data_IF_778194332373
#
_entry.id   IF_778194332373
#
_cell.length_a   1.000
_cell.length_b   1.000
_cell.length_c   1.000
_cell.angle_alpha   90.00
_cell.angle_beta   90.00
_cell.angle_gamma   90.00
#
_symmetry.space_group_name_H-M   'P 1'
#
loop_
_entity.id
_entity.type
_entity.pdbx_description
1 polymer ?
#
# COMPACT_ATOMS: atom_id res chain seq x y z
N UNK A 1 1.66 28.06 -12.97
CA UNK A 1 -0.26 28.13 -12.63
C UNK A 1 -0.13 26.07 -13.44
N UNK A 2 -0.97 25.47 -11.94
CA UNK A 2 -1.51 24.10 -12.88
C UNK A 2 -3.04 24.20 -13.29
N UNK A 3 -2.84 23.74 -14.32
CA UNK A 3 -4.49 23.30 -15.30
C UNK A 3 -4.94 21.91 -13.80
N UNK A 4 -5.82 21.69 -13.56
CA UNK A 4 -6.93 20.49 -12.99
C UNK A 4 -7.72 20.66 -13.73
N UNK A 5 -7.84 18.83 -13.97
CA UNK A 5 -8.80 18.58 -14.97
C UNK A 5 -10.31 18.72 -13.90
N UNK A 6 -11.29 18.93 -14.76
CA UNK A 6 -12.74 18.72 -14.35
C UNK A 6 -13.12 17.21 -14.42
N UNK A 7 -13.69 16.52 -13.78
CA UNK A 7 -13.90 15.20 -14.09
C UNK A 7 -15.33 14.81 -13.28
N UNK A 8 -15.95 14.04 -14.12
CA UNK A 8 -17.39 13.60 -13.24
C UNK A 8 -17.06 11.94 -12.65
N UNK A 9 -17.60 11.86 -11.16
CA UNK A 9 -17.32 10.50 -10.48
C UNK A 9 -18.68 10.38 -9.75
N UNK A 10 -18.92 9.06 -9.56
CA UNK A 10 -19.90 8.52 -8.80
C UNK A 10 -19.81 8.72 -7.21
N UNK A 11 -18.49 9.14 -6.81
CA UNK A 11 -18.18 9.22 -5.53
C UNK A 11 -18.52 10.72 -5.05
N UNK A 12 -18.90 11.49 -5.90
CA UNK A 12 -19.57 12.94 -5.52
C UNK A 12 -21.24 12.70 -5.83
N UNK A 13 -21.76 13.03 -4.23
CA UNK A 13 -22.88 13.37 -4.07
C UNK A 13 -23.04 14.88 -4.42
N UNK A 14 -23.92 14.76 -5.03
CA UNK A 14 -24.28 16.44 -5.82
C UNK A 14 -25.19 16.83 -4.50
N UNK A 15 -25.75 16.43 -3.32
CA UNK A 15 -26.81 16.81 -2.69
C UNK A 15 -25.89 17.18 -1.32
N UNK A 16 -24.77 16.95 -1.82
CA UNK A 16 -23.77 16.99 -0.15
C UNK A 16 -22.93 18.39 -0.77
N UNK A 17 -23.29 19.95 0.39
CA UNK A 17 -22.45 20.86 0.13
C UNK A 17 -22.84 21.44 -1.22
N UNK A 18 -21.58 21.46 -1.99
CA UNK A 18 -21.64 21.97 -3.64
C UNK A 18 -21.92 20.62 -4.72
N UNK A 19 -21.57 20.11 -4.21
CA UNK A 19 -21.61 18.28 -5.36
C UNK A 19 -20.16 19.02 -6.47
N UNK A 20 -19.08 19.75 -5.65
CA UNK A 20 -17.66 19.95 -5.91
C UNK A 20 -16.57 19.62 -5.14
N UNK A 21 -15.73 18.57 -5.04
CA UNK A 21 -14.75 17.55 -4.43
C UNK A 21 -14.02 18.01 -4.83
N UNK A 22 -12.94 18.46 -4.09
CA UNK A 22 -11.05 18.46 -4.69
C UNK A 22 -10.87 17.13 -4.63
N UNK A 23 -10.18 16.49 -5.06
CA UNK A 23 -9.30 15.16 -5.10
C UNK A 23 -7.59 15.51 -5.04
N UNK A 24 -7.25 14.41 -4.19
CA UNK A 24 -5.89 14.61 -3.32
C UNK A 24 -5.39 12.66 -3.65
N UNK A 25 -5.56 12.62 -4.83
CA UNK A 25 -5.18 10.81 -4.67
C UNK A 25 -3.60 10.50 -4.11
N UNK A 26 -2.99 11.08 -4.03
CA UNK A 26 -1.49 10.60 -3.22
C UNK A 26 -1.66 11.22 -1.27
N UNK A 27 -2.45 11.72 -1.21
CA UNK A 27 -3.17 11.76 0.70
C UNK A 27 -4.43 11.06 1.18
N UNK A 28 -5.30 10.54 0.24
CA UNK A 28 -6.61 9.84 0.97
C UNK A 28 -6.68 9.16 -0.16
N UNK A 29 -7.15 7.67 1.19
CA UNK A 29 -7.50 6.11 0.12
C UNK A 29 -8.40 6.26 -1.04
N UNK A 30 -9.72 7.12 -0.71
CA UNK A 30 -10.42 7.37 -1.42
C UNK A 30 -10.15 7.97 -2.61
N UNK A 31 -9.67 9.28 -2.60
CA UNK A 31 -9.68 9.77 -3.73
C UNK A 31 -8.32 9.04 -4.60
N UNK A 32 -7.28 8.26 -3.89
CA UNK A 32 -6.45 7.47 -4.55
C UNK A 32 -6.92 6.85 -5.87
N UNK A 33 -8.25 6.12 -5.32
CA UNK A 33 -9.04 4.83 -6.18
C UNK A 33 -10.07 6.27 -7.47
N UNK A 34 -10.25 7.46 -7.23
CA UNK A 34 -10.68 8.28 -8.23
C UNK A 34 -9.61 8.48 -8.87
N UNK A 35 -8.36 8.34 -8.32
CA UNK A 35 -7.39 8.96 -9.40
C UNK A 35 -7.06 7.83 -10.20
N UNK A 36 -7.00 6.63 -10.11
CA UNK A 36 -6.66 5.39 -11.13
C UNK A 36 -7.49 5.25 -11.79
N UNK A 37 -9.33 5.65 -11.30
CA UNK A 37 -10.26 6.08 -12.35
C UNK A 37 -10.14 6.47 -13.62
N UNK A 38 -9.81 7.75 -13.17
CA UNK A 38 -9.46 8.69 -14.20
C UNK A 38 -7.63 9.22 -14.57
N UNK A 39 -6.96 7.95 -14.16
CA UNK A 39 -6.00 8.51 -14.77
C UNK A 39 -4.91 9.81 -14.44
N UNK A 40 -5.77 10.28 -12.84
CA UNK A 40 -5.22 11.48 -12.48
C UNK A 40 -3.86 11.31 -11.59
N UNK A 41 -2.72 12.13 -12.05
CA UNK A 41 -1.11 12.21 -11.13
C UNK A 41 -1.41 11.84 -10.09
N UNK A 42 -0.65 10.68 -9.39
CA UNK A 42 0.07 11.06 -7.88
C UNK A 42 0.83 11.51 -7.16
N UNK A 43 0.48 13.29 -7.01
CA UNK A 43 1.34 14.11 -6.58
C UNK A 43 1.09 13.77 -4.83
N UNK A 44 2.75 13.54 -4.36
CA UNK A 44 2.70 14.13 -2.90
C UNK A 44 3.22 15.50 -2.96
N UNK A 45 2.55 15.80 -1.99
CA UNK A 45 2.63 17.26 -0.87
C UNK A 45 3.31 17.30 0.12
N UNK A 46 3.73 15.78 0.72
CA UNK A 46 4.98 15.72 1.68
C UNK A 46 5.81 15.39 1.85
N UNK A 47 7.16 15.40 2.22
CA UNK A 47 8.26 14.42 2.26
C UNK A 47 7.74 13.54 3.61
N UNK A 48 8.75 12.19 3.72
CA UNK A 48 8.54 11.01 5.32
C UNK A 48 8.85 12.08 6.12
N UNK A 49 9.16 12.85 6.60
CA UNK A 49 9.10 13.72 8.02
C UNK A 49 8.08 15.16 8.07
N UNK A 50 7.31 14.80 7.17
CA UNK A 50 5.87 15.76 7.21
C UNK A 50 6.12 16.71 6.95
N UNK A 51 6.89 17.20 6.27
CA UNK A 51 7.18 18.78 5.61
C UNK A 51 6.85 19.00 4.20
N UNK A 52 6.72 20.28 3.96
CA UNK A 52 6.31 20.22 2.53
C UNK A 52 7.21 19.93 1.45
N UNK A 53 6.80 19.24 0.56
CA UNK A 53 7.83 19.05 -0.29
C UNK A 53 8.18 19.80 -1.28
N UNK A 54 9.55 20.43 -1.67
CA UNK A 54 9.72 21.25 -2.72
C UNK A 54 9.16 20.93 -4.23
N UNK A 55 9.21 20.20 -4.38
CA UNK A 55 8.07 19.49 -5.68
C UNK A 55 7.06 20.64 -6.03
N UNK A 56 6.30 20.84 -5.42
CA UNK A 56 5.01 21.10 -5.42
C UNK A 56 4.41 22.35 -3.93
N UNK A 57 5.33 22.70 -3.69
CA UNK A 57 5.05 23.08 -1.95
C UNK A 57 5.43 25.05 -2.40
N UNK A 58 6.07 25.28 -3.84
CA UNK A 58 6.49 26.55 -3.87
C UNK A 58 7.06 27.28 -2.58
N UNK A 59 6.34 28.62 -1.92
CA UNK A 59 6.88 29.16 -0.98
C UNK A 59 6.42 28.46 0.24
N UNK A 60 5.88 27.38 0.38
CA UNK A 60 5.93 26.43 1.87
C UNK A 60 6.83 25.50 1.76
N UNK A 61 7.66 25.80 0.42
CA UNK A 61 8.38 24.53 0.43
C UNK A 61 9.15 24.37 1.56
N UNK A 62 9.36 23.07 2.24
CA UNK A 62 10.19 22.73 3.47
C UNK A 62 9.36 23.27 5.11
N UNK A 63 8.61 23.68 4.83
CA UNK A 63 7.65 23.88 6.14
C UNK A 63 7.22 22.88 6.48
N UNK A 64 7.21 23.11 8.09
CA UNK A 64 6.04 21.59 8.93
C UNK A 64 5.02 22.43 8.24
N UNK A 65 3.97 20.64 8.78
CA UNK A 65 2.63 20.78 7.69
C UNK A 65 1.64 21.48 8.42
N UNK A 66 2.17 22.10 9.39
CA UNK A 66 1.15 23.11 10.59
C UNK A 66 1.35 23.86 10.25
N UNK A 67 2.93 24.31 10.17
CA UNK A 67 2.90 26.15 9.85
C UNK A 67 2.44 26.27 8.67
N UNK A 68 2.95 25.38 7.41
CA UNK A 68 2.32 25.41 6.31
C UNK A 68 0.71 25.87 6.16
N UNK A 69 0.12 25.25 6.69
CA UNK A 69 -1.43 25.65 6.80
C UNK A 69 -1.71 26.58 7.84
N UNK A 70 -1.19 27.14 8.91
CA UNK A 70 -1.19 28.49 9.13
C UNK A 70 -0.89 29.49 8.09
N UNK A 71 -0.01 29.75 7.60
CA UNK A 71 0.53 30.20 6.74
C UNK A 71 -0.32 30.95 5.06
N UNK A 72 -1.04 29.85 4.97
CA UNK A 72 -1.92 29.17 4.11
C UNK A 72 -3.25 30.29 3.54
N UNK A 73 -3.51 30.17 5.11
CA UNK A 73 -5.12 30.30 5.73
C UNK A 73 -4.57 32.20 5.96
N UNK A 74 -3.30 31.99 6.19
CA UNK A 74 -3.37 33.87 6.35
C UNK A 74 -2.90 34.59 4.75
N UNK A 75 -2.17 33.84 3.71
CA UNK A 75 -2.22 34.42 2.78
C UNK A 75 -3.45 34.36 2.11
N UNK A 76 -4.39 33.30 2.00
CA UNK A 76 -5.69 33.15 1.28
C UNK A 76 -6.57 34.64 2.00
N UNK A 77 -6.49 34.84 3.58
CA UNK A 77 -7.15 35.78 4.08
C UNK A 77 -6.81 37.55 3.26
N UNK A 78 -5.00 37.67 3.39
CA UNK A 78 -4.83 38.84 2.31
C UNK A 78 -5.23 38.60 1.34
N UNK A 79 -5.08 37.83 0.59
CA UNK A 79 -5.87 37.89 -0.91
C UNK A 79 -7.34 38.14 -1.24
N UNK A 80 -7.92 38.26 0.31
CA UNK A 80 -9.33 38.56 0.07
C UNK A 80 -10.34 36.95 -0.47
N UNK A 81 -9.74 35.83 -0.51
CA UNK A 81 -10.63 34.82 -1.02
C UNK A 81 -10.56 33.76 0.20
N UNK A 82 -10.32 34.21 1.57
CA UNK A 82 -10.77 33.44 2.97
C UNK A 82 -12.07 33.55 2.98
N UNK A 83 -13.34 32.69 2.78
CA UNK A 83 -14.74 33.14 3.53
C UNK A 83 -14.58 33.11 4.70
N UNK A 84 -14.24 32.02 5.43
CA UNK A 84 -14.47 31.43 7.02
C UNK A 84 -13.80 30.45 7.28
N UNK A 85 -13.26 30.58 8.73
CA UNK A 85 -12.77 29.81 9.51
C UNK A 85 -13.79 29.16 10.61
N UNK A 86 -14.46 27.61 10.22
CA UNK A 86 -15.23 27.15 11.73
C UNK A 86 -14.46 26.25 12.08
N UNK A 87 -14.51 25.65 13.51
CA UNK A 87 -14.08 24.33 13.89
C UNK A 87 -14.56 23.42 13.19
N UNK A 88 -13.83 22.11 12.82
CA UNK A 88 -14.61 20.98 12.29
C UNK A 88 -14.29 20.11 13.28
N UNK A 89 -15.13 18.60 13.96
CA UNK A 89 -14.93 17.85 14.46
C UNK A 89 -14.69 16.38 14.17
N UNK A 90 -13.54 15.91 14.06
CA UNK A 90 -13.56 14.78 13.03
C UNK A 90 -12.41 13.74 13.66
N UNK A 91 -12.66 12.17 13.47
CA UNK A 91 -11.74 11.35 14.13
C UNK A 91 -10.25 11.65 13.50
N UNK A 92 -9.35 11.85 13.89
CA UNK A 92 -7.93 11.60 13.48
C UNK A 92 -6.98 10.50 13.54
N UNK A 93 -6.50 9.90 13.14
CA UNK A 93 -5.47 8.76 13.27
C UNK A 93 -4.18 9.07 13.65
N UNK A 94 -3.83 8.28 14.45
CA UNK A 94 -2.79 8.66 15.81
C UNK A 94 -1.83 7.38 15.76
N UNK A 95 -0.23 7.85 15.86
CA UNK A 95 0.27 6.56 15.89
C UNK A 95 -0.42 5.90 17.92
N UNK A 96 0.40 4.88 17.66
CA UNK A 96 -0.19 4.23 18.90
C UNK A 96 0.90 4.38 19.90
N UNK A 97 2.04 4.40 19.73
CA UNK A 97 3.39 4.87 20.49
C UNK A 97 3.94 5.62 20.69
N UNK A 98 3.44 6.68 19.72
CA UNK A 98 4.02 8.19 20.04
C UNK A 98 3.11 9.57 19.87
N UNK A 99 1.93 8.87 19.46
CA UNK A 99 0.41 9.74 19.67
C UNK A 99 0.87 11.12 18.39
N UNK A 100 1.96 10.47 17.49
CA UNK A 100 2.29 11.60 16.13
C UNK A 100 0.97 11.59 15.20
N UNK A 101 0.08 12.13 14.88
CA UNK A 101 -0.71 12.29 13.57
C UNK A 101 -0.50 11.37 12.88
N UNK A 102 -1.28 10.73 12.40
CA UNK A 102 -0.93 9.68 10.37
C UNK A 102 -1.38 10.86 9.73
N UNK A 103 -0.77 10.85 8.91
CA UNK A 103 -0.68 11.47 7.33
C UNK A 103 -0.60 10.26 5.82
N UNK A 104 -1.51 10.39 5.85
CA UNK A 104 -1.74 9.69 4.25
C UNK A 104 -1.45 9.55 3.57
N UNK A 105 -0.60 8.79 2.37
CA UNK A 105 0.47 9.51 1.92
C UNK A 105 0.98 8.00 0.42
N UNK A 106 0.30 7.96 -0.73
CA UNK A 106 0.62 7.23 -1.42
C UNK A 106 2.60 6.83 -1.60
N UNK A 107 2.68 5.70 -1.44
CA UNK A 107 4.07 5.38 -1.71
C UNK A 107 4.05 4.24 -2.75
N UNK A 108 5.31 3.61 -3.08
CA UNK A 108 6.06 2.54 -3.77
C UNK A 108 5.73 1.38 -2.66
N UNK A 109 4.88 0.35 -3.22
CA UNK A 109 4.88 -1.28 -2.02
C UNK A 109 4.88 -2.15 -3.09
N UNK A 110 5.40 -3.31 -2.44
CA UNK A 110 5.65 -4.46 -2.95
C UNK A 110 4.19 -5.12 -2.83
N UNK A 111 3.29 -5.53 -4.17
CA UNK A 111 1.60 -6.27 -3.56
C UNK A 111 2.05 -7.80 -3.98
N UNK A 112 1.68 -8.69 -3.48
CA UNK A 112 1.26 -9.90 -4.11
C UNK A 112 -0.39 -9.92 -4.60
N UNK A 113 -0.46 -10.03 -5.89
CA UNK A 113 -1.71 -10.10 -6.57
C UNK A 113 -2.42 -11.58 -5.92
N UNK A 114 -3.64 -11.11 -5.27
CA UNK A 114 -4.28 -12.21 -4.38
C UNK A 114 -5.25 -12.77 -5.41
N UNK A 115 -5.86 -12.58 -6.62
CA UNK A 115 -7.06 -12.47 -7.08
C UNK A 115 -7.02 -14.18 -7.82
N UNK A 116 -6.23 -14.28 -8.38
CA UNK A 116 -5.73 -15.93 -8.96
C UNK A 116 -5.32 -16.56 -7.84
N UNK A 117 -4.75 -16.39 -6.93
CA UNK A 117 -4.60 -17.22 -5.61
C UNK A 117 -5.30 -17.96 -4.75
N UNK A 118 -6.91 -16.66 -4.70
CA UNK A 118 -7.61 -17.15 -4.21
C UNK A 118 -8.70 -18.03 -4.90
N UNK A 119 -8.43 -18.14 -6.43
CA UNK A 119 -9.83 -18.93 -6.70
C UNK A 119 -9.71 -20.69 -6.60
N UNK A 120 -8.41 -20.96 -6.44
CA UNK A 120 -8.10 -22.41 -6.32
C UNK A 120 -8.90 -22.92 -4.72
N UNK A 121 -8.63 -21.72 -4.24
CA UNK A 121 -8.85 -21.38 -2.43
C UNK A 121 -10.58 -21.68 -2.13
N UNK A 122 -11.32 -21.19 -3.13
CA UNK A 122 -12.35 -20.97 -3.23
C UNK A 122 -13.26 -22.31 -3.86
N UNK A 123 -12.22 -22.76 -4.78
CA UNK A 123 -13.31 -24.13 -5.29
C UNK A 123 -13.15 -25.30 -4.73
N UNK A 124 -11.75 -25.50 -3.74
CA UNK A 124 -11.57 -26.74 -3.21
C UNK A 124 -12.66 -26.51 -2.00
N UNK A 125 -13.14 -25.58 -1.57
CA UNK A 125 -14.32 -25.41 -0.39
C UNK A 125 -15.97 -25.37 -1.13
N UNK A 126 -15.82 -24.63 -2.00
CA UNK A 126 -17.34 -25.02 -3.25
C UNK A 126 -17.15 -26.25 -3.70
N UNK A 127 -16.39 -27.57 -3.73
CA UNK A 127 -16.59 -28.33 -4.32
C UNK A 127 -16.82 -29.41 -3.23
N UNK A 128 -16.78 -29.05 -1.71
CA UNK A 128 -16.68 -29.85 -0.30
C UNK A 128 -15.50 -30.81 -0.24
N UNK A 129 -14.33 -31.18 -1.11
CA UNK A 129 -12.75 -31.13 -0.76
C UNK A 129 -12.45 -30.41 0.27
N UNK A 130 -12.26 -29.44 0.73
CA UNK A 130 -12.07 -28.82 1.72
C UNK A 130 -13.39 -28.30 2.52
N UNK A 131 -13.57 -28.82 4.18
CA UNK A 131 -14.69 -28.66 4.95
C UNK A 131 -14.90 -27.89 6.28
N UNK A 132 -15.21 -27.11 6.54
CA UNK A 132 -15.04 -26.25 7.72
C UNK A 132 -15.98 -27.13 8.59
N UNK A 133 -15.30 -27.24 9.97
CA UNK A 133 -16.44 -27.75 11.16
C UNK A 133 -16.14 -27.03 12.38
N UNK A 134 -17.54 -26.28 13.01
CA UNK A 134 -18.90 -26.40 12.74
C UNK A 134 -18.88 -25.61 11.16
N UNK A 135 -19.77 -25.98 9.83
CA UNK A 135 -19.65 -25.46 8.77
C UNK A 135 -20.14 -23.99 8.35
N UNK A 136 -21.11 -23.26 9.27
CA UNK A 136 -21.09 -22.04 9.57
C UNK A 136 -19.68 -20.70 9.38
N UNK A 137 -18.62 -21.42 9.48
CA UNK A 137 -17.41 -20.81 8.91
C UNK A 137 -17.20 -20.83 7.74
N UNK A 138 -17.46 -21.74 6.49
CA UNK A 138 -17.36 -21.46 5.51
C UNK A 138 -17.88 -20.69 4.71
N UNK A 139 -19.18 -19.90 5.00
CA UNK A 139 -19.51 -18.38 4.94
C UNK A 139 -18.98 -17.51 4.59
N UNK A 140 -18.04 -17.02 6.16
CA UNK A 140 -17.43 -16.29 6.21
C UNK A 140 -15.90 -16.36 5.36
N UNK A 141 -15.48 -17.61 5.35
CA UNK A 141 -13.96 -17.91 4.44
C UNK A 141 -14.70 -17.21 2.99
N UNK A 142 -15.64 -18.08 2.22
CA UNK A 142 -16.12 -17.81 1.10
C UNK A 142 -16.04 -16.12 0.73
N UNK A 143 -16.82 -15.57 1.73
CA UNK A 143 -16.86 -13.95 1.99
C UNK A 143 -15.61 -12.93 1.85
N UNK A 144 -14.62 -13.66 3.08
CA UNK A 144 -13.39 -12.92 3.25
C UNK A 144 -12.61 -13.69 1.17
N UNK A 145 -12.74 -14.71 0.66
CA UNK A 145 -11.53 -15.01 -0.44
C UNK A 145 -12.44 -14.16 -1.65
N UNK A 146 -13.87 -14.00 -1.83
CA UNK A 146 -14.27 -13.40 -2.86
C UNK A 146 -14.06 -12.47 -2.98
N UNK A 147 -13.71 -11.49 -1.78
CA UNK A 147 -13.39 -10.18 -1.79
C UNK A 147 -12.23 -9.46 -1.91
N UNK A 148 -11.21 -10.72 -1.69
CA UNK A 148 -10.01 -10.33 -1.43
C UNK A 148 -9.20 -9.48 -2.37
N UNK A 149 -8.61 -8.59 -1.24
CA UNK A 149 -7.90 -7.51 -1.99
C UNK A 149 -6.06 -8.09 -2.19
N UNK A 150 -5.63 -7.10 -2.89
CA UNK A 150 -3.96 -7.30 -3.21
C UNK A 150 -3.21 -7.05 -1.83
N UNK A 151 -2.27 -8.26 -1.39
CA UNK A 151 -2.17 -8.60 0.02
C UNK A 151 -0.31 -7.55 -0.16
N UNK A 152 -0.53 -6.20 0.38
CA UNK A 152 1.02 -5.45 0.31
C UNK A 152 1.83 -6.56 1.58
N UNK A 153 2.86 -6.86 0.93
CA UNK A 153 3.83 -7.41 1.60
C UNK A 153 5.21 -6.80 1.98
N UNK A 154 4.86 -5.30 1.66
CA UNK A 154 6.39 -4.42 2.29
C UNK A 154 6.36 -3.88 3.84
N UNK A 155 7.12 -4.11 4.62
CA UNK A 155 7.15 -3.25 5.69
C UNK A 155 8.26 -2.73 5.87
N UNK A 156 8.20 -1.51 6.58
CA UNK A 156 9.33 0.02 6.80
C UNK A 156 9.77 -0.67 8.22
N UNK A 157 10.03 -1.42 8.16
CA UNK A 157 11.15 -2.27 9.50
C UNK A 157 12.48 -2.58 9.65
N UNK A 158 13.08 -1.91 10.71
CA UNK A 158 14.71 -2.01 11.08
C UNK A 158 15.16 -3.80 10.83
N UNK A 159 14.27 -4.11 11.40
CA UNK A 159 14.65 -6.05 11.22
C UNK A 159 13.31 -6.50 10.74
N UNK A 160 13.94 -7.76 9.90
CA UNK A 160 13.50 -8.84 8.99
C UNK A 160 13.59 -9.37 8.16
N UNK A 161 12.66 -9.91 6.86
CA UNK A 161 13.73 -10.38 5.95
C UNK A 161 13.48 -9.51 4.99
N UNK A 162 14.77 -8.93 4.19
CA UNK A 162 14.74 -7.90 3.42
C UNK A 162 14.11 -8.49 2.17
N UNK A 163 13.32 -7.24 1.36
CA UNK A 163 12.66 -8.04 -0.17
C UNK A 163 14.01 -7.96 -1.37
N UNK A 164 13.89 -8.84 -1.71
CA UNK A 164 15.10 -9.46 -2.57
C UNK A 164 15.62 -8.84 -3.94
N UNK A 165 14.80 -7.56 -3.83
CA UNK A 165 14.77 -6.54 -5.11
C UNK A 165 16.02 -5.48 -5.17
N UNK A 166 16.37 -5.21 -6.44
CA UNK A 166 17.76 -4.60 -6.58
C UNK A 166 17.32 -3.57 -7.73
N UNK A 167 17.21 -2.29 -7.18
CA UNK A 167 16.87 -1.16 -7.98
C UNK A 167 18.46 -0.58 -8.92
N UNK A 168 18.22 -0.98 -10.36
CA UNK A 168 19.86 -0.02 -10.95
C UNK A 168 19.31 1.40 -10.80
N UNK A 169 20.70 1.70 -10.36
CA UNK A 169 21.23 3.20 -9.83
C UNK A 169 21.31 3.84 -11.46
N UNK A 170 21.13 3.33 -12.35
CA UNK A 170 21.72 4.41 -13.46
C UNK A 170 20.44 4.71 -13.66
N UNK A 171 20.01 6.27 -14.42
CA UNK A 171 18.96 7.18 -14.71
C UNK A 171 18.19 6.41 -15.99
N UNK A 172 19.30 6.40 -16.86
CA UNK A 172 18.80 5.79 -18.05
C UNK A 172 18.13 4.36 -18.34
N UNK A 173 18.28 3.56 -17.47
CA UNK A 173 18.05 1.79 -17.52
C UNK A 173 17.04 1.40 -16.21
N UNK A 174 16.88 2.38 -15.19
CA UNK A 174 16.01 2.28 -14.34
C UNK A 174 15.35 0.76 -14.12
N UNK A 175 16.17 -0.54 -14.19
CA UNK A 175 15.72 -1.77 -14.10
C UNK A 175 15.80 -2.15 -12.81
N UNK A 176 14.81 -3.20 -12.35
CA UNK A 176 14.97 -3.78 -11.49
C UNK A 176 14.99 -5.46 -11.31
N UNK A 177 15.93 -6.14 -10.61
CA UNK A 177 16.78 -7.14 -10.89
C UNK A 177 15.68 -7.77 -9.61
N UNK A 178 15.25 -9.06 -9.15
CA UNK A 178 14.84 -9.78 -8.03
C UNK A 178 16.34 -11.28 -8.04
N UNK A 179 16.54 -11.37 -6.84
CA UNK A 179 17.88 -12.15 -6.89
C UNK A 179 17.91 -13.11 -5.06
N UNK A 180 17.76 -14.05 -5.54
CA UNK A 180 18.59 -14.79 -3.95
C UNK A 180 19.55 -14.34 -3.26
N UNK A 181 20.49 -14.56 -4.44
CA UNK A 181 21.85 -14.01 -3.91
C UNK A 181 22.11 -12.22 -4.25
N UNK A 182 22.88 -11.80 -3.26
CA UNK A 182 23.04 -10.47 -3.05
C UNK A 182 23.77 -9.71 -4.57
N UNK A 183 23.32 -9.12 -5.07
CA UNK A 183 23.89 -8.00 -6.49
C UNK A 183 24.34 -6.82 -6.03
N UNK A 184 25.62 -6.60 -7.02
CA UNK A 184 26.84 -5.34 -6.59
C UNK A 184 26.22 -4.60 -7.83
N UNK A 185 25.98 -5.21 -9.43
CA UNK A 185 25.89 -4.67 -10.22
C UNK A 185 24.34 -5.43 -11.00
N UNK A 186 23.89 -3.97 -11.81
CA UNK A 186 22.91 -4.67 -12.51
C UNK A 186 22.69 -5.37 -13.72
N UNK A 187 22.46 -6.85 -13.84
CA UNK A 187 22.63 -7.40 -15.02
C UNK A 187 22.06 -6.45 -16.16
N UNK A 188 21.24 -5.77 -16.13
CA UNK A 188 20.95 -5.46 -17.83
C UNK A 188 22.25 -4.35 -17.78
N UNK A 189 22.74 -3.50 -17.59
CA UNK A 189 23.42 -2.67 -17.82
C UNK A 189 24.66 -2.17 -16.92
N UNK A 190 25.25 -3.37 -15.96
CA UNK A 190 26.52 -3.66 -15.40
C UNK A 190 26.62 -2.12 -14.10
N UNK A 191 25.69 -1.14 -14.15
CA UNK A 191 25.61 0.10 -13.06
C UNK A 191 25.48 -0.81 -11.71
N UNK A 192 25.83 -0.29 -10.85
CA UNK A 192 25.54 -0.49 -9.05
C UNK A 192 24.34 -0.43 -9.02
N UNK A 193 23.80 -1.32 -8.36
CA UNK A 193 22.38 -1.53 -7.88
C UNK A 193 22.17 -1.17 -6.14
N UNK A 194 21.32 -0.69 -5.84
CA UNK A 194 20.25 -0.88 -4.56
C UNK A 194 19.82 -1.70 -4.16
N UNK A 195 19.71 -2.67 -3.20
CA UNK A 195 18.76 -3.55 -2.88
C UNK A 195 17.81 -2.55 -1.98
N UNK A 196 16.48 -3.48 -2.11
CA UNK A 196 15.39 -2.74 -1.55
C UNK A 196 15.28 -2.57 -0.01
N UNK A 197 15.26 -1.51 0.63
CA UNK A 197 15.47 -1.18 1.99
C UNK A 197 14.17 -1.97 3.14
N UNK A 198 12.98 -1.94 2.63
CA UNK A 198 12.07 -2.81 3.13
C UNK A 198 11.86 -4.21 3.52
N UNK A 199 11.40 -4.38 4.35
CA UNK A 199 11.31 -5.98 4.40
C UNK A 199 10.23 -6.48 3.93
N UNK A 200 9.84 -7.55 4.04
CA UNK A 200 8.47 -8.76 3.85
C UNK A 200 8.14 -8.68 5.17
N UNK A 201 6.18 -9.03 4.70
CA UNK A 201 5.56 -9.15 5.78
C UNK A 201 5.72 -10.37 6.65
N UNK A 202 6.13 -10.68 7.77
CA UNK A 202 6.02 -11.40 8.71
C UNK A 202 4.61 -12.77 8.20
N UNK A 203 4.17 -12.38 8.15
CA UNK A 203 2.72 -13.44 7.25
C UNK A 203 3.09 -14.44 6.01
N UNK A 204 4.36 -13.72 5.67
CA UNK A 204 4.70 -13.94 3.80
C UNK A 204 5.31 -14.72 3.98
N UNK A 205 6.69 -15.35 4.91
CA UNK A 205 7.06 -16.42 5.74
C UNK A 205 6.01 -17.65 6.14
N UNK A 206 5.73 -16.87 7.38
CA UNK A 206 4.42 -17.94 8.17
C UNK A 206 3.75 -18.93 6.84
N UNK A 207 2.83 -18.36 5.97
CA UNK A 207 2.05 -18.83 4.78
C UNK A 207 3.04 -19.99 4.51
N UNK A 208 4.62 -19.86 4.55
CA UNK A 208 4.99 -21.13 3.59
C UNK A 208 5.74 -22.15 4.77
N UNK A 209 5.59 -22.08 6.09
CA UNK A 209 5.67 -22.91 7.06
C UNK A 209 5.21 -24.46 6.67
N UNK A 210 4.40 -24.78 6.27
CA UNK A 210 3.48 -26.42 5.80
C UNK A 210 4.76 -26.90 5.15
N UNK A 211 5.57 -26.15 4.23
CA UNK A 211 6.23 -26.68 3.13
C UNK A 211 8.02 -26.31 3.19
N UNK A 212 8.04 -25.11 3.35
CA UNK A 212 9.13 -24.67 3.56
C UNK A 212 9.78 -25.44 4.46
N UNK A 213 9.57 -26.09 5.68
CA UNK A 213 10.30 -27.04 7.16
C UNK A 213 10.15 -28.18 6.35
N UNK A 214 10.06 -28.67 5.34
CA UNK A 214 10.07 -30.06 4.92
C UNK A 214 11.07 -29.59 3.70
N UNK A 215 12.18 -28.96 3.11
CA UNK A 215 13.03 -28.73 2.53
C UNK A 215 12.29 -28.17 0.69
N UNK A 216 11.23 -27.57 0.78
CA UNK A 216 11.06 -27.35 -0.13
C UNK A 216 11.24 -26.48 -0.74
N UNK A 217 11.96 -26.17 -2.12
CA UNK A 217 10.98 -26.76 -3.64
C UNK A 217 12.14 -28.32 -3.64
N UNK A 218 13.28 -28.46 -2.88
CA UNK A 218 13.51 -30.52 -2.77
C UNK A 218 12.14 -31.19 -2.41
N UNK A 219 12.81 -32.05 -3.64
CA UNK A 219 11.84 -33.32 -3.42
C UNK A 219 11.98 -33.99 -2.07
N UNK A 220 11.49 -34.43 -1.04
CA UNK A 220 12.13 -35.16 0.02
C UNK A 220 11.03 -36.48 0.45
N UNK A 221 11.16 -37.65 1.05
CA UNK A 221 10.43 -38.45 1.61
C UNK A 221 9.34 -37.72 2.60
N UNK A 222 9.73 -36.53 3.48
CA UNK A 222 9.12 -35.88 4.27
C UNK A 222 7.94 -35.35 3.64
N UNK A 223 8.22 -34.30 2.61
CA UNK A 223 7.51 -33.50 1.55
C UNK A 223 5.97 -34.70 1.43
N UNK A 224 6.76 -35.67 0.53
CA UNK A 224 5.88 -36.47 -0.23
C UNK A 224 4.57 -36.66 0.89
N UNK A 225 5.28 -37.40 2.19
CA UNK A 225 4.79 -37.82 3.08
C UNK A 225 3.59 -37.31 4.12
N UNK A 226 4.00 -35.70 4.82
CA UNK A 226 3.71 -34.93 4.94
C UNK A 226 3.10 -33.44 4.59
N UNK A 227 2.56 -33.38 3.61
CA UNK A 227 2.59 -32.26 2.15
C UNK A 227 1.27 -33.13 1.45
N UNK A 228 0.24 -32.56 1.18
CA UNK A 228 -0.61 -31.60 2.10
C UNK A 228 -1.26 -32.41 3.23
N UNK A 229 -1.18 -31.44 4.44
CA UNK A 229 -1.55 -31.93 5.72
C UNK A 229 -3.48 -32.50 5.36
N UNK A 230 -3.52 -32.82 6.49
CA UNK A 230 -5.24 -33.46 6.20
C UNK A 230 -5.72 -32.34 7.31
N UNK A 231 -5.13 -31.67 8.13
CA UNK A 231 -6.15 -31.01 8.58
C UNK A 231 -5.66 -29.66 8.63
N UNK A 232 -5.99 -28.54 9.47
CA UNK A 232 -5.88 -27.08 10.00
C UNK A 232 -6.24 -27.22 11.39
N UNK A 233 -5.84 -26.75 12.97
CA UNK A 233 -6.42 -26.24 13.40
C UNK A 233 -5.81 -24.65 13.72
N UNK A 234 -6.57 -23.72 13.74
CA UNK A 234 -5.93 -22.56 14.41
C UNK A 234 -6.83 -21.66 15.01
N UNK A 235 -6.44 -20.49 15.88
CA UNK A 235 -7.06 -19.94 16.87
C UNK A 235 -7.73 -18.47 15.96
#
# INVERSE_FOLDING_TARGET
DRVLPLIADDYVYCEFGTGVVKIAPSHDPNDFMVGQRHDLPVISMMNDDATISADVGGKYAGMDRYEARKQMVADLEAQGLLVKVEPHKHNVGCCQRCGTTVEPRASLQWFVSMKELAQPAIDVVKSGELRYIPKRFENGYLYWMENIRDWCISRQLWWGHRIPAYYCQNPSCKHTAISLDPLEKCPKCGAPVKQDEDTLDTWFSSALWPFSTLCWPDKTPEMDYFYPTNTLVTG
#
